data_IF_526403053389
#
_entry.id   IF_526403053389
#
_cell.length_a   1.000
_cell.length_b   1.000
_cell.length_c   1.000
_cell.angle_alpha   90.00
_cell.angle_beta   90.00
_cell.angle_gamma   90.00
#
_symmetry.space_group_name_H-M   'P 1'
#
loop_
_entity.id
_entity.type
_entity.pdbx_description
1 polymer ?
#
# COMPACT_ATOMS: atom_id res chain seq x y z
N UNK A 1 47.63 -3.67 -15.93
CA UNK A 1 47.59 -2.41 -15.33
C UNK A 1 46.43 -2.15 -16.60
N UNK A 2 45.01 -2.89 -15.98
CA UNK A 2 43.89 -2.07 -16.51
C UNK A 2 43.65 -0.68 -16.03
N UNK A 3 43.73 0.33 -16.85
CA UNK A 3 42.87 1.91 -16.77
C UNK A 3 41.42 1.51 -16.44
N UNK A 4 41.08 1.74 -15.14
CA UNK A 4 39.57 2.43 -14.65
C UNK A 4 39.70 3.39 -15.53
N UNK A 5 38.14 3.58 -16.38
CA UNK A 5 37.74 4.52 -17.49
C UNK A 5 36.71 5.71 -16.68
N UNK A 6 37.21 6.39 -15.68
CA UNK A 6 37.04 7.63 -14.92
C UNK A 6 35.19 8.02 -15.24
N UNK A 7 34.57 7.35 -16.39
CA UNK A 7 33.47 8.53 -16.62
C UNK A 7 31.97 7.71 -16.25
N UNK A 8 32.43 6.66 -15.53
CA UNK A 8 31.28 5.71 -14.39
C UNK A 8 31.13 6.75 -13.28
N UNK A 9 31.52 7.61 -12.88
CA UNK A 9 31.72 8.24 -11.55
C UNK A 9 31.16 9.12 -11.16
N UNK A 10 30.85 10.06 -12.77
CA UNK A 10 29.90 11.31 -12.64
C UNK A 10 28.37 10.79 -12.54
N UNK A 11 28.03 9.80 -13.20
CA UNK A 11 26.85 9.17 -13.13
C UNK A 11 25.75 8.69 -12.25
N UNK A 12 26.67 8.20 -11.09
CA UNK A 12 26.30 8.05 -9.68
C UNK A 12 25.86 9.08 -8.98
N UNK A 13 27.16 10.14 -8.53
CA UNK A 13 27.30 11.64 -8.25
C UNK A 13 26.03 12.48 -8.66
N UNK A 14 25.27 12.38 -9.78
CA UNK A 14 24.20 12.78 -10.16
C UNK A 14 22.58 12.58 -9.50
N UNK A 15 22.31 11.42 -9.33
CA UNK A 15 21.70 10.87 -8.02
C UNK A 15 21.16 11.12 -7.18
N UNK A 16 22.94 11.13 -6.25
CA UNK A 16 23.46 10.85 -5.00
C UNK A 16 23.04 12.64 -4.86
N UNK A 17 23.37 13.43 -5.69
CA UNK A 17 23.34 14.79 -5.38
C UNK A 17 21.69 15.68 -5.37
N UNK A 18 20.88 14.98 -6.11
CA UNK A 18 19.17 15.40 -5.72
C UNK A 18 18.43 14.55 -4.18
N UNK A 19 19.10 14.10 -3.47
CA UNK A 19 18.67 13.19 -2.40
C UNK A 19 19.13 14.32 -1.47
N UNK A 20 20.13 14.97 -1.60
CA UNK A 20 21.03 15.73 -0.31
C UNK A 20 20.55 16.93 0.11
N UNK A 21 19.92 18.02 -1.05
CA UNK A 21 19.39 19.49 -0.94
C UNK A 21 18.54 19.34 0.20
N UNK A 22 18.94 19.79 0.99
CA UNK A 22 17.71 20.57 2.18
C UNK A 22 17.23 19.36 3.51
N UNK A 23 18.21 18.67 3.99
CA UNK A 23 17.47 17.90 5.12
C UNK A 23 18.01 19.08 6.07
N UNK A 24 18.66 19.82 5.90
CA UNK A 24 18.88 21.27 7.29
C UNK A 24 17.91 21.77 7.53
N UNK A 25 16.66 22.27 7.11
CA UNK A 25 16.15 23.24 8.07
C UNK A 25 14.53 22.94 7.93
N UNK A 26 14.08 21.29 8.60
CA UNK A 26 13.10 21.18 9.70
C UNK A 26 13.29 21.43 10.67
N UNK A 27 13.09 22.91 11.34
CA UNK A 27 12.62 22.89 12.71
C UNK A 27 11.34 22.62 12.18
N UNK A 28 10.47 21.59 12.17
CA UNK A 28 9.49 21.44 12.71
C UNK A 28 8.55 22.43 13.86
N UNK A 29 7.67 23.60 13.89
CA UNK A 29 6.65 23.77 14.74
C UNK A 29 6.13 23.51 15.03
N UNK A 30 5.72 23.09 16.47
CA UNK A 30 4.60 22.19 17.03
C UNK A 30 3.18 22.19 16.45
N UNK A 31 2.86 21.00 15.69
CA UNK A 31 1.40 21.41 15.09
C UNK A 31 0.41 20.93 16.19
N UNK A 32 -0.26 22.34 16.38
CA UNK A 32 -1.30 21.84 16.90
C UNK A 32 -2.25 21.01 16.02
N UNK A 33 -2.80 19.86 17.06
CA UNK A 33 -4.00 19.30 16.55
C UNK A 33 -5.16 20.22 16.83
N UNK A 34 -5.95 21.22 15.91
CA UNK A 34 -6.42 21.52 16.15
C UNK A 34 -8.21 21.41 14.27
N UNK A 35 -9.18 21.25 15.27
CA UNK A 35 -9.96 20.78 14.46
C UNK A 35 -10.78 22.21 13.75
N UNK A 36 -10.31 22.94 13.68
CA UNK A 36 -10.71 24.25 13.15
C UNK A 36 -11.10 24.29 11.45
N UNK A 37 -12.38 24.05 10.93
CA UNK A 37 -12.85 24.70 9.97
C UNK A 37 -12.49 25.60 9.65
N UNK A 38 -12.52 26.49 8.66
CA UNK A 38 -12.82 27.47 7.40
C UNK A 38 -12.31 29.23 7.80
N UNK A 39 -11.20 29.22 8.87
CA UNK A 39 -10.19 30.54 8.81
C UNK A 39 -8.81 30.05 9.39
N UNK A 40 -8.11 30.01 8.31
CA UNK A 40 -6.83 29.85 8.30
C UNK A 40 -6.19 28.51 8.25
N UNK A 41 -5.96 27.62 7.18
CA UNK A 41 -4.60 26.77 7.63
C UNK A 41 -5.58 25.05 7.70
N UNK A 42 -6.36 25.12 7.96
CA UNK A 42 -7.25 23.70 8.24
C UNK A 42 -6.76 22.74 7.49
N UNK A 43 -6.17 21.79 7.55
CA UNK A 43 -5.42 20.86 6.96
C UNK A 43 -6.92 19.91 6.10
N UNK A 44 -6.89 19.71 4.49
CA UNK A 44 -8.24 19.16 4.42
C UNK A 44 -7.88 18.01 3.93
N UNK A 45 -8.07 16.77 5.01
CA UNK A 45 -7.78 15.33 4.77
C UNK A 45 -9.04 14.42 4.34
N UNK A 46 -8.21 13.40 3.23
CA UNK A 46 -9.16 12.70 3.22
C UNK A 46 -9.68 11.45 4.36
N UNK A 47 -10.91 11.52 4.66
CA UNK A 47 -11.51 10.23 5.40
C UNK A 47 -11.93 9.14 5.41
N UNK A 48 -11.57 8.24 4.39
CA UNK A 48 -12.36 6.84 4.23
C UNK A 48 -12.36 6.01 5.39
N UNK A 49 -13.76 5.66 5.17
CA UNK A 49 -13.90 4.02 5.77
C UNK A 49 -12.43 3.04 6.03
N UNK A 50 -12.83 2.26 6.77
CA UNK A 50 -11.88 1.12 6.83
C UNK A 50 -10.55 1.06 6.48
N UNK A 51 -9.46 2.02 7.19
CA UNK A 51 -8.14 2.54 7.15
C UNK A 51 -7.52 1.11 6.81
N UNK A 52 -7.56 0.14 6.87
CA UNK A 52 -6.94 -1.23 6.97
C UNK A 52 -6.28 -1.14 5.96
N UNK A 53 -7.33 -1.12 4.63
CA UNK A 53 -7.02 -1.21 3.37
C UNK A 53 -6.11 -0.47 2.18
N UNK A 54 -5.34 0.24 3.48
CA UNK A 54 -4.27 1.59 2.71
C UNK A 54 -3.42 1.36 3.81
N UNK A 55 -3.36 0.28 4.75
CA UNK A 55 -1.84 -0.21 5.51
C UNK A 55 -1.29 -1.03 4.46
N UNK A 56 0.23 -0.50 3.89
CA UNK A 56 1.07 -1.95 3.69
C UNK A 56 1.34 -3.00 4.63
N UNK A 57 0.67 -4.36 3.54
CA UNK A 57 0.77 -5.57 5.02
C UNK A 57 2.02 -6.30 4.72
N UNK A 58 3.02 -5.89 3.75
CA UNK A 58 3.99 -6.86 3.91
C UNK A 58 5.72 -5.73 3.86
N UNK A 59 6.20 -6.63 4.56
CA UNK A 59 7.56 -6.31 4.67
C UNK A 59 8.73 -5.31 3.61
N UNK A 60 8.25 -6.11 2.47
CA UNK A 60 9.13 -5.99 1.46
C UNK A 60 9.21 -4.50 0.33
N UNK A 61 7.57 -4.75 0.55
CA UNK A 61 7.29 -3.10 -0.59
C UNK A 61 7.57 -2.08 0.48
N UNK A 62 7.20 -2.55 1.62
CA UNK A 62 6.90 -1.60 2.79
C UNK A 62 8.24 -0.60 3.29
N UNK A 63 9.55 -1.65 3.24
CA UNK A 63 10.84 -1.15 3.13
C UNK A 63 11.30 -0.40 2.10
N UNK A 64 10.74 -0.46 0.72
CA UNK A 64 10.60 0.48 -0.64
C UNK A 64 10.09 1.78 -0.02
N UNK A 65 9.49 2.20 1.02
CA UNK A 65 8.81 3.81 0.66
C UNK A 65 7.03 3.27 0.99
N UNK A 66 6.92 1.90 0.87
CA UNK A 66 5.41 1.47 0.52
C UNK A 66 5.36 1.58 -0.92
N UNK A 67 6.45 1.08 -2.34
CA UNK A 67 6.37 1.28 -3.13
C UNK A 67 6.18 -0.46 -3.87
N UNK A 68 5.22 -0.91 -4.51
CA UNK A 68 4.66 -2.28 -4.39
C UNK A 68 4.34 -2.67 -6.13
N UNK A 69 3.67 -1.51 -6.55
CA UNK A 69 2.68 -1.42 -8.19
C UNK A 69 3.79 -2.10 -9.20
N UNK A 70 4.89 -1.50 -9.23
CA UNK A 70 5.66 -2.11 -10.17
C UNK A 70 6.72 -2.89 -9.56
N UNK A 71 6.64 -3.87 -8.21
CA UNK A 71 7.98 -4.54 -8.03
C UNK A 71 7.75 -6.14 -8.34
N UNK A 72 9.16 -6.47 -8.32
CA UNK A 72 9.00 -8.15 -9.02
C UNK A 72 7.75 -9.12 -8.33
N UNK A 73 6.82 -9.75 -9.43
CA UNK A 73 6.12 -10.73 -8.82
C UNK A 73 6.43 -11.45 -7.49
N UNK A 74 5.74 -11.19 -6.70
CA UNK A 74 5.72 -12.59 -4.96
C UNK A 74 4.38 -12.58 -4.93
N UNK A 75 4.80 -13.22 -4.00
CA UNK A 75 3.60 -13.84 -3.21
C UNK A 75 2.46 -12.27 -2.12
N UNK A 76 2.93 -11.32 -2.12
CA UNK A 76 2.16 -10.24 -1.56
C UNK A 76 1.81 -9.50 -2.89
N UNK A 77 1.74 -9.58 -3.76
CA UNK A 77 1.22 -8.85 -5.01
C UNK A 77 -0.03 -8.58 -5.26
N UNK A 78 -1.01 -9.25 -4.51
CA UNK A 78 -1.98 -9.53 -4.49
C UNK A 78 -2.81 -8.15 -3.43
N UNK A 79 -1.96 -7.65 -3.07
CA UNK A 79 -2.64 -5.95 -1.99
C UNK A 79 -1.68 -4.96 -3.38
N UNK A 80 -0.57 -5.21 -3.80
CA UNK A 80 0.27 -4.15 -4.53
C UNK A 80 -0.82 -3.99 -5.99
N UNK A 81 0.11 -4.99 -6.72
CA UNK A 81 -0.88 -4.94 -7.89
C UNK A 81 -0.93 -6.93 -8.37
N UNK A 82 -2.10 -6.91 -8.77
CA UNK A 82 -2.42 -8.79 -8.75
C UNK A 82 -2.34 -8.97 -10.31
N UNK A 83 -2.43 -8.45 -11.25
CA UNK A 83 -1.76 -8.50 -12.61
C UNK A 83 0.01 -8.96 -12.54
N UNK A 84 0.55 -8.96 -11.69
CA UNK A 84 1.64 -9.59 -11.39
C UNK A 84 1.87 -10.85 -11.77
N UNK A 85 0.93 -11.36 -10.64
CA UNK A 85 0.36 -12.99 -10.82
C UNK A 85 0.96 -13.60 -11.97
N UNK A 86 0.14 -12.67 -13.33
CA UNK A 86 0.45 -13.58 -14.76
C UNK A 86 1.54 -13.46 -15.30
N UNK A 87 2.60 -13.14 -14.58
CA UNK A 87 4.20 -13.09 -14.82
C UNK A 87 4.81 -14.07 -13.69
N UNK A 88 4.27 -14.43 -12.44
CA UNK A 88 4.84 -14.83 -11.47
C UNK A 88 5.92 -16.43 -11.82
N UNK A 89 6.94 -16.64 -11.96
CA UNK A 89 8.00 -17.57 -12.13
C UNK A 89 7.54 -19.13 -11.54
N UNK A 90 7.48 -19.08 -10.14
CA UNK A 90 6.52 -20.08 -9.34
C UNK A 90 5.56 -20.68 -9.89
N UNK A 91 4.74 -22.00 -9.37
CA UNK A 91 3.45 -22.53 -9.45
C UNK A 91 3.10 -22.38 -8.29
N UNK A 92 3.02 -22.58 -7.37
CA UNK A 92 2.13 -21.44 -6.14
C UNK A 92 3.01 -21.23 -4.84
N UNK A 93 2.40 -20.29 -3.92
CA UNK A 93 2.87 -19.69 -2.76
C UNK A 93 1.84 -19.36 -2.21
N UNK A 94 2.95 -19.17 -0.49
CA UNK A 94 1.81 -19.09 0.44
C UNK A 94 2.67 -17.89 1.67
N UNK A 95 2.16 -16.79 1.75
CA UNK A 95 2.80 -16.06 2.92
C UNK A 95 2.01 -15.58 4.13
N UNK A 96 2.97 -14.93 5.28
CA UNK A 96 1.98 -14.55 6.26
C UNK A 96 3.08 -13.27 6.82
N UNK A 97 2.54 -12.24 6.70
CA UNK A 97 2.98 -10.84 7.34
C UNK A 97 2.10 -10.54 8.76
N UNK A 98 3.00 -10.41 9.94
CA UNK A 98 2.67 -9.80 10.94
C UNK A 98 3.13 -8.12 11.38
N UNK A 99 2.42 -6.93 11.48
CA UNK A 99 2.53 -6.39 12.02
C UNK A 99 1.90 -5.43 13.41
N UNK A 100 3.02 -5.24 14.28
CA UNK A 100 2.45 -4.63 15.33
C UNK A 100 2.39 -3.53 14.92
N UNK A 101 1.27 -2.53 14.81
CA UNK A 101 0.93 -1.39 14.31
C UNK A 101 0.77 -0.75 15.98
N UNK A 102 1.51 0.97 15.77
CA UNK A 102 1.36 2.09 16.53
C UNK A 102 2.07 1.32 17.98
N UNK A 103 2.91 0.49 17.70
CA UNK A 103 3.45 0.45 19.24
C UNK A 103 3.56 1.22 20.21
N UNK A 104 3.76 2.67 19.64
CA UNK A 104 3.86 3.94 20.98
C UNK A 104 3.25 4.38 21.61
N UNK A 105 1.61 3.55 20.89
CA UNK A 105 0.51 4.17 21.31
C UNK A 105 -0.05 2.71 22.29
N UNK A 106 0.01 2.01 21.95
CA UNK A 106 -0.35 0.36 22.29
C UNK A 106 -0.03 -0.79 22.03
N UNK A 107 0.59 -1.98 22.72
CA UNK A 107 0.76 -3.01 22.34
C UNK A 107 -0.59 -3.77 21.85
N UNK A 108 -1.65 -3.61 22.14
CA UNK A 108 -2.57 -4.53 21.43
C UNK A 108 -3.09 -4.26 20.09
N UNK A 109 -2.89 -3.18 18.99
CA UNK A 109 -2.79 -3.23 17.53
C UNK A 109 -2.10 -3.55 17.02
N UNK A 110 -2.15 -4.55 16.11
CA UNK A 110 -2.04 -5.64 15.07
C UNK A 110 -2.59 -5.86 13.82
N UNK A 111 -1.75 -5.59 12.75
CA UNK A 111 -2.57 -6.34 11.35
C UNK A 111 -1.37 -7.62 11.34
N UNK A 112 -2.62 -8.22 10.89
CA UNK A 112 -2.17 -10.08 10.32
C UNK A 112 -2.53 -9.89 8.48
N UNK A 113 -1.80 -10.64 7.91
CA UNK A 113 -2.07 -10.93 6.53
C UNK A 113 -1.48 -11.80 6.18
N UNK A 114 -2.41 -12.65 5.47
CA UNK A 114 -2.48 -14.01 4.48
C UNK A 114 -2.50 -14.16 3.45
N UNK A 115 -1.45 -14.28 2.42
CA UNK A 115 -1.84 -14.00 0.85
C UNK A 115 -0.93 -15.54 0.68
N UNK A 116 -1.58 -16.13 -0.82
CA UNK A 116 -1.52 -16.98 -1.50
C UNK A 116 -1.71 -17.25 -3.01
N UNK A 117 -1.29 -17.61 -3.93
CA UNK A 117 -1.52 -17.94 -5.48
C UNK A 117 -1.58 -19.42 -5.75
N UNK A 118 -1.84 -19.74 -6.47
CA UNK A 118 -1.66 -20.94 -7.64
C UNK A 118 -1.79 -20.65 -8.88
N UNK A 119 -1.05 -20.83 -9.89
CA UNK A 119 -0.74 -20.98 -11.21
C UNK A 119 -1.15 -22.12 -11.88
N UNK A 120 -2.48 -22.01 -12.73
CA UNK A 120 -2.90 -22.94 -13.16
C UNK A 120 -2.73 -23.53 -14.28
N UNK A 121 -2.01 -22.47 -15.31
CA UNK A 121 -1.33 -22.94 -16.11
C UNK A 121 -0.29 -21.48 -16.83
N UNK A 122 0.53 -21.40 -17.62
CA UNK A 122 1.42 -20.70 -17.97
C UNK A 122 1.15 -19.17 -18.23
N UNK A 123 -0.42 -19.04 -18.25
CA UNK A 123 -0.98 -17.96 -18.76
C UNK A 123 -2.33 -17.49 -17.94
N UNK A 124 -2.38 -17.89 -16.54
CA UNK A 124 -3.33 -18.02 -15.77
C UNK A 124 -3.00 -18.49 -13.97
N UNK A 125 -3.33 -17.55 -13.42
CA UNK A 125 -3.09 -17.64 -11.60
C UNK A 125 -4.33 -16.91 -11.16
N UNK A 126 -5.00 -17.94 -10.13
CA UNK A 126 -5.72 -17.62 -9.21
C UNK A 126 -4.54 -17.33 -7.91
N UNK A 127 -5.46 -16.36 -7.05
CA UNK A 127 -4.95 -15.92 -5.78
C UNK A 127 -5.75 -15.25 -4.84
N UNK A 128 -5.76 -15.70 -3.40
CA UNK A 128 -6.41 -14.83 -2.31
C UNK A 128 -5.53 -14.65 -1.61
N UNK A 129 -6.56 -13.45 -0.36
CA UNK A 129 -5.56 -13.01 0.83
C UNK A 129 -6.71 -12.72 1.53
N UNK A 130 -6.47 -12.54 2.97
CA UNK A 130 -6.79 -12.66 4.52
C UNK A 130 -6.50 -11.40 4.95
N UNK A 131 -6.63 -10.04 5.59
CA UNK A 131 -6.48 -9.42 5.85
C UNK A 131 -7.53 -9.05 7.49
N UNK A 132 -6.45 -8.71 8.77
CA UNK A 132 -7.32 -8.78 9.84
C UNK A 132 -6.50 -8.05 10.99
N UNK A 133 -7.52 -7.04 10.88
CA UNK A 133 -6.51 -5.50 11.65
C UNK A 133 -7.53 -5.56 13.40
N UNK A 134 -6.66 -5.75 13.84
CA UNK A 134 -7.60 -5.24 15.84
C UNK A 134 -6.65 -4.53 16.33
N UNK A 135 -7.83 -3.72 16.65
CA UNK A 135 -7.49 -2.50 17.48
C UNK A 135 -7.25 -2.42 18.92
N UNK A 136 -7.45 -3.28 19.76
CA UNK A 136 -7.42 -3.98 20.94
C UNK A 136 -8.39 -3.86 21.68
N UNK A 137 -8.74 -3.67 22.79
CA UNK A 137 -9.50 -3.78 23.86
C UNK A 137 -9.61 -2.21 23.83
N UNK A 138 -11.07 -1.87 23.26
CA UNK A 138 -11.91 -0.91 24.17
C UNK A 138 -12.49 -0.14 25.53
N UNK A 139 -12.83 0.34 26.27
CA UNK A 139 -13.94 0.60 27.11
C UNK A 139 -15.01 1.73 26.97
N UNK A 140 -15.90 1.22 26.55
CA UNK A 140 -16.89 2.53 26.52
C UNK A 140 -17.45 2.98 27.54
N UNK A 141 -17.76 4.06 27.88
CA UNK A 141 -18.21 4.78 28.88
C UNK A 141 -19.41 6.08 28.28
N UNK A 142 -20.32 6.00 29.53
CA UNK A 142 -21.23 7.52 29.69
C UNK A 142 -20.48 8.52 29.54
N UNK A 143 -21.72 9.74 29.52
CA UNK A 143 -21.05 10.93 29.75
C UNK A 143 -20.54 11.34 30.75
N UNK A 144 -20.58 10.74 31.83
CA UNK A 144 -20.76 10.53 32.91
C UNK A 144 -18.89 9.93 33.13
N UNK A 145 -18.88 9.26 32.30
CA UNK A 145 -17.50 8.41 32.67
C UNK A 145 -17.64 6.85 33.36
N UNK A 146 -18.90 6.05 33.37
CA UNK A 146 -19.21 5.25 33.82
C UNK A 146 -19.11 4.12 32.68
N UNK A 147 -18.59 2.95 33.32
CA UNK A 147 -18.68 1.87 32.35
C UNK A 147 -20.03 1.44 31.66
N UNK A 148 -20.00 1.32 30.40
CA UNK A 148 -21.12 0.69 29.34
C UNK A 148 -20.40 -0.39 29.30
N UNK A 149 -19.56 -0.57 28.54
CA UNK A 149 -19.17 -2.22 27.93
C UNK A 149 -17.95 -2.24 27.63
N UNK A 150 -17.33 -3.46 27.17
CA UNK A 150 -15.98 -3.68 25.99
C UNK A 150 -15.94 -3.84 24.96
N UNK A 151 -15.11 -3.66 23.99
CA UNK A 151 -15.45 -4.18 23.13
C UNK A 151 -14.12 -3.98 22.00
N UNK A 152 -13.70 -5.06 21.90
CA UNK A 152 -12.23 -5.25 20.77
C UNK A 152 -12.70 -5.10 19.05
N UNK A 153 -12.42 -3.55 18.91
CA UNK A 153 -13.16 -3.10 17.73
C UNK A 153 -11.74 -4.15 16.74
N UNK A 154 -12.30 -4.63 15.46
CA UNK A 154 -11.65 -4.91 14.33
C UNK A 154 -12.00 -4.84 13.07
N UNK A 155 -11.37 -5.25 12.04
CA UNK A 155 -11.56 -5.04 10.60
C UNK A 155 -11.16 -6.19 9.78
N UNK A 156 -11.65 -6.48 8.90
CA UNK A 156 -10.80 -7.52 7.99
C UNK A 156 -11.57 -7.78 6.47
N UNK A 157 -10.33 -7.88 5.44
CA UNK A 157 -11.06 -8.09 4.25
C UNK A 157 -10.64 -9.29 4.02
N UNK A 158 -11.12 -10.04 2.70
CA UNK A 158 -10.71 -11.04 2.02
C UNK A 158 -11.18 -11.41 0.52
N UNK A 159 -10.03 -10.94 -0.03
CA UNK A 159 -9.97 -11.28 -1.39
C UNK A 159 -9.40 -11.67 -2.49
N UNK A 160 -10.47 -12.25 -3.54
CA UNK A 160 -9.73 -13.50 -4.56
C UNK A 160 -9.42 -12.70 -5.95
N UNK A 161 -8.43 -13.00 -6.64
CA UNK A 161 -8.24 -12.72 -7.48
C UNK A 161 -8.11 -13.72 -9.07
N UNK A 162 -8.15 -13.27 -10.22
CA UNK A 162 -7.92 -13.89 -11.60
C UNK A 162 -7.11 -12.93 -11.90
N UNK A 163 -5.87 -13.41 -12.53
CA UNK A 163 -4.65 -12.94 -13.25
C UNK A 163 -4.57 -13.79 -14.88
N UNK A 164 -4.09 -12.81 -15.24
CA UNK A 164 -4.00 -13.50 -17.11
C UNK A 164 -2.85 -12.83 -17.46
N UNK A 165 -2.03 -13.37 -18.18
CA UNK A 165 -1.15 -13.15 -19.13
C UNK A 165 -1.71 -13.16 -20.44
N UNK A 166 -2.08 -11.39 -21.11
CA UNK A 166 -2.53 -11.35 -22.41
C UNK A 166 -1.62 -11.30 -23.37
N UNK A 167 -0.06 -11.23 -23.45
CA UNK A 167 1.06 -11.25 -24.04
C UNK A 167 2.61 -11.58 -23.30
N UNK A 168 3.32 -11.63 -23.52
CA UNK A 168 4.88 -12.52 -23.14
C UNK A 168 4.98 -11.90 -21.92
N UNK A 169 4.91 -10.02 -22.26
CA UNK A 169 5.44 -9.11 -21.34
C UNK A 169 4.38 -8.22 -20.49
N UNK A 170 2.78 -8.65 -20.88
CA UNK A 170 1.32 -7.55 -20.41
C UNK A 170 0.78 -8.77 -20.01
N UNK A 171 0.38 -9.04 -18.89
CA UNK A 171 -0.58 -9.11 -17.58
C UNK A 171 -2.02 -8.08 -17.51
N UNK A 172 -2.89 -8.39 -17.01
CA UNK A 172 -3.77 -7.82 -16.12
C UNK A 172 -4.85 -8.85 -15.24
N UNK A 173 -5.41 -8.22 -13.96
CA UNK A 173 -6.12 -8.88 -13.57
C UNK A 173 -7.14 -8.28 -12.82
N UNK A 174 -8.06 -8.62 -12.63
CA UNK A 174 -9.50 -8.38 -11.51
C UNK A 174 -9.30 -9.46 -10.00
N UNK A 175 -9.72 -8.30 -9.46
CA UNK A 175 -9.89 -9.00 -7.81
C UNK A 175 -11.49 -8.44 -7.63
N UNK A 176 -12.09 -9.33 -6.54
CA UNK A 176 -13.21 -9.45 -5.59
C UNK A 176 -12.68 -9.25 -4.17
N UNK A 177 -13.61 -8.56 -3.58
CA UNK A 177 -12.92 -7.80 -1.93
C UNK A 177 -14.48 -8.21 -1.39
N UNK A 178 -14.40 -8.78 -0.35
CA UNK A 178 -15.45 -8.61 0.79
C UNK A 178 -14.63 -7.47 2.16
N UNK A 179 -15.41 -6.71 2.75
CA UNK A 179 -14.73 -6.09 3.77
C UNK A 179 -15.79 -6.25 5.04
N UNK A 180 -15.88 -6.25 6.20
CA UNK A 180 -15.80 -5.97 7.51
C UNK A 180 -15.23 -4.97 8.35
N UNK A 181 -15.91 -3.94 8.86
CA UNK A 181 -15.35 -3.51 9.85
C UNK A 181 -16.36 -3.52 10.64
N UNK A 182 -15.83 -3.64 12.02
CA UNK A 182 -16.94 -3.76 13.57
C UNK A 182 -16.08 -2.69 14.62
N UNK A 183 -16.42 -1.48 14.42
CA UNK A 183 -15.65 -0.05 15.39
C UNK A 183 -16.65 -0.38 16.77
N UNK A 184 -17.97 -0.39 16.65
CA UNK A 184 -18.49 -0.41 18.37
C UNK A 184 -18.80 -1.19 18.61
N UNK A 185 -19.19 -2.50 17.98
CA UNK A 185 -20.08 -3.96 18.65
C UNK A 185 -21.03 -3.77 19.09
N UNK A 186 -22.20 -3.09 18.40
CA UNK A 186 -23.19 -2.67 18.56
C UNK A 186 -23.87 -1.74 19.60
N UNK A 187 -22.81 -0.81 20.14
CA UNK A 187 -22.79 -0.33 21.52
C UNK A 187 -24.01 1.21 20.66
N UNK A 188 -25.16 0.70 21.31
CA UNK A 188 -25.88 2.43 21.42
C UNK A 188 -25.76 4.04 21.85
N UNK A 189 -25.46 4.60 20.91
CA UNK A 189 -25.01 5.59 22.17
C UNK A 189 -26.63 6.51 22.02
N UNK A 190 -26.42 7.05 23.52
CA UNK A 190 -28.04 7.27 23.61
C UNK A 190 -28.46 8.66 22.91
N UNK A 191 -27.52 9.56 22.51
CA UNK A 191 -27.85 10.93 21.67
C UNK A 191 -27.57 10.61 20.56
N UNK A 192 -26.55 9.41 19.88
CA UNK A 192 -27.22 9.04 18.29
C UNK A 192 -28.22 8.73 17.45
N UNK A 193 -28.82 9.32 16.67
CA UNK A 193 -29.93 9.05 16.02
C UNK A 193 -29.55 7.44 15.15
N UNK A 194 -29.63 6.13 15.55
CA UNK A 194 -29.79 5.02 15.35
C UNK A 194 -29.04 3.98 16.04
N UNK A 195 -28.91 2.53 15.95
CA UNK A 195 -28.32 1.64 16.56
C UNK A 195 -26.59 1.63 15.76
N UNK A 196 -25.66 1.49 16.10
CA UNK A 196 -24.81 0.88 15.44
C UNK A 196 -24.20 -0.41 15.28
N UNK A 197 -23.19 -0.46 14.08
CA UNK A 197 -23.43 -1.96 14.01
C UNK A 197 -22.57 -1.97 12.48
N UNK A 198 -21.66 -3.11 12.95
CA UNK A 198 -20.69 -3.54 11.89
C UNK A 198 -21.14 -3.39 10.37
N UNK A 199 -20.09 -2.31 9.70
CA UNK A 199 -20.53 -2.32 8.69
C UNK A 199 -19.88 -3.10 7.55
N UNK A 200 -20.52 -3.00 6.45
CA UNK A 200 -19.98 -4.65 5.14
C UNK A 200 -19.45 -3.60 4.09
N UNK A 201 -18.97 -3.83 3.00
CA UNK A 201 -18.93 -3.61 1.98
C UNK A 201 -18.26 -4.19 1.05
N UNK A 202 -18.33 -4.20 -0.23
CA UNK A 202 -17.85 -5.57 -1.48
C UNK A 202 -17.47 -4.34 -2.32
N UNK A 203 -16.32 -5.06 -2.83
CA UNK A 203 -15.35 -3.79 -3.87
C UNK A 203 -14.45 -4.94 -5.39
N UNK A 204 -14.39 -3.71 -6.04
CA UNK A 204 -13.31 -4.84 -7.09
C UNK A 204 -12.14 -4.16 -7.60
N UNK A 205 -11.31 -4.71 -7.79
CA UNK A 205 -10.17 -4.02 -8.29
C UNK A 205 -9.44 -4.41 -9.63
N UNK A 206 -9.29 -3.52 -10.08
CA UNK A 206 -8.33 -4.00 -11.76
C UNK A 206 -7.32 -3.13 -11.70
N UNK A 207 -6.32 -4.27 -12.05
CA UNK A 207 -4.43 -4.51 -12.54
C UNK A 207 -3.79 -4.47 -13.58
N UNK A 208 -3.11 -3.96 -14.01
CA UNK A 208 -2.32 -4.04 -15.24
C UNK A 208 -0.88 -3.96 -14.50
N UNK A 209 -0.46 -4.88 -15.76
CA UNK A 209 1.27 -4.93 -15.03
C UNK A 209 2.18 -5.30 -16.68
N UNK A 210 3.41 -5.11 -16.70
CA UNK A 210 4.16 -4.61 -17.77
C UNK A 210 5.61 -5.01 -17.62
N UNK A 211 6.21 -5.86 -18.02
CA UNK A 211 7.77 -5.75 -17.57
C UNK A 211 8.63 -6.25 -19.10
N UNK A 212 9.83 -5.82 -19.19
CA UNK A 212 10.32 -5.89 -20.46
C UNK A 212 11.82 -6.20 -20.11
N UNK A 213 12.42 -7.16 -20.71
CA UNK A 213 14.28 -6.91 -20.72
C UNK A 213 15.17 -6.14 -21.40
N UNK A 214 16.14 -5.07 -21.26
CA UNK A 214 16.59 -4.34 -21.92
C UNK A 214 18.36 -4.88 -21.59
N UNK A 215 19.15 -4.34 -22.61
CA UNK A 215 20.67 -4.14 -22.21
C UNK A 215 21.04 -3.04 -21.85
N UNK A 216 21.38 -2.53 -21.33
CA UNK A 216 22.33 -0.95 -21.08
C UNK A 216 24.03 -0.77 -20.47
N UNK A 217 24.40 -0.22 -21.83
CA UNK A 217 25.85 -0.78 -21.53
C UNK A 217 26.34 -2.12 -21.82
N UNK A 218 25.68 -3.26 -22.07
CA UNK A 218 26.05 -4.48 -22.25
C UNK A 218 25.29 -5.44 -21.22
N UNK A 219 25.24 -4.59 -19.92
CA UNK A 219 24.72 -5.12 -18.74
C UNK A 219 23.32 -5.64 -18.88
N UNK A 220 22.53 -6.73 -18.16
CA UNK A 220 21.42 -7.15 -18.41
C UNK A 220 20.14 -6.20 -17.59
N UNK A 221 19.10 -5.44 -18.29
CA UNK A 221 18.45 -4.74 -17.08
C UNK A 221 17.10 -5.00 -17.18
N UNK A 222 16.24 -4.64 -16.49
CA UNK A 222 14.64 -4.91 -16.61
C UNK A 222 13.84 -3.84 -16.01
N UNK A 223 13.03 -3.21 -16.57
CA UNK A 223 12.13 -2.33 -16.40
C UNK A 223 10.66 -3.33 -16.29
N UNK A 224 9.92 -2.38 -15.45
CA UNK A 224 8.32 -2.61 -14.95
C UNK A 224 7.44 -1.41 -15.00
N UNK A 225 6.26 -1.79 -15.22
CA UNK A 225 5.06 -0.36 -15.34
C UNK A 225 4.11 -1.15 -14.39
N UNK A 226 3.34 -0.80 -13.48
CA UNK A 226 2.53 -1.32 -13.18
C UNK A 226 1.46 -0.17 -12.60
N UNK A 227 -0.23 -0.31 -13.29
CA UNK A 227 -1.63 0.25 -13.04
C UNK A 227 -2.48 -0.39 -12.30
N UNK A 228 -3.25 0.52 -10.60
CA UNK A 228 -4.00 0.06 -10.14
C UNK A 228 -4.92 0.45 -10.04
N UNK A 229 -6.49 0.27 -10.27
CA UNK A 229 -7.37 0.60 -9.21
C UNK A 229 -7.86 -0.16 -8.41
N UNK A 230 -7.87 0.50 -7.10
CA UNK A 230 -8.32 -1.20 -5.78
C UNK A 230 -9.31 -0.38 -5.08
N UNK A 231 -10.31 -1.20 -4.60
CA UNK A 231 -11.39 -0.65 -3.83
C UNK A 231 -12.53 -0.24 -4.02
N UNK A 232 -12.64 -0.23 -5.36
CA UNK A 232 -13.88 0.31 -6.36
C UNK A 232 -15.34 -1.00 -5.84
N UNK A 233 -15.74 0.09 -5.13
CA UNK A 233 -16.62 -0.48 -4.23
C UNK A 233 -18.20 0.40 -3.14
N UNK A 234 -19.20 -0.01 -3.04
CA UNK A 234 -19.88 0.32 -2.44
C UNK A 234 -19.51 0.99 -1.28
N UNK A 235 -20.23 2.09 -0.68
CA UNK A 235 -19.63 3.00 0.61
C UNK A 235 -20.28 2.17 1.89
N UNK A 236 -19.58 2.40 2.42
CA UNK A 236 -18.95 1.62 3.74
C UNK A 236 -20.85 2.34 4.88
N UNK A 237 -21.63 1.94 5.80
CA UNK A 237 -21.91 2.61 6.83
C UNK A 237 -22.39 1.74 7.87
N UNK A 238 -21.96 2.74 9.19
CA UNK A 238 -21.86 2.08 10.64
C UNK A 238 -23.08 2.03 11.38
N UNK A 239 -24.20 3.08 10.64
CA UNK A 239 -25.19 3.77 10.75
C UNK A 239 -26.28 3.61 9.71
N UNK A 240 -27.44 3.71 9.80
CA UNK A 240 -28.10 3.76 8.50
C UNK A 240 -28.33 4.94 7.89
N UNK A 241 -27.60 6.27 8.91
CA UNK A 241 -27.86 7.74 8.39
C UNK A 241 -26.60 7.86 7.36
N UNK A 242 -25.47 7.91 7.88
CA UNK A 242 -24.31 7.99 6.55
C UNK A 242 -23.39 6.86 6.03
N UNK A 243 -22.93 7.19 4.73
CA UNK A 243 -22.33 6.57 3.95
C UNK A 243 -20.54 7.15 3.82
N UNK A 244 -19.98 6.33 4.42
CA UNK A 244 -18.80 6.58 3.92
C UNK A 244 -17.97 6.24 2.54
N UNK A 245 -16.77 6.57 1.89
CA UNK A 245 -16.15 6.42 0.89
C UNK A 245 -15.42 5.16 0.90
N UNK A 246 -14.70 3.48 0.93
CA UNK A 246 -13.73 3.32 1.26
C UNK A 246 -12.75 3.64 0.35
N UNK A 247 -10.96 3.25 0.71
CA UNK A 247 -10.21 4.14 0.11
C UNK A 247 -10.08 3.46 -1.52
N UNK A 248 -10.70 3.92 -2.05
CA UNK A 248 -10.60 3.62 -3.58
C UNK A 248 -9.66 4.15 -3.74
N UNK A 249 -8.51 3.25 -4.27
CA UNK A 249 -7.03 4.30 -5.13
C UNK A 249 -6.48 3.95 -6.43
N UNK A 250 -6.75 4.75 -7.25
CA UNK A 250 -5.51 4.82 -7.81
C UNK A 250 -4.15 5.02 -7.66
N UNK A 251 -3.38 3.76 -8.41
CA UNK A 251 -1.75 3.86 -7.83
C UNK A 251 -1.13 3.82 -9.66
N UNK A 252 0.07 4.22 -9.64
CA UNK A 252 1.18 3.75 -10.85
C UNK A 252 2.77 3.52 -10.22
N UNK A 253 2.96 2.96 -10.97
CA UNK A 253 4.50 2.95 -10.29
C UNK A 253 4.47 2.11 -11.51
N UNK A 254 6.24 2.43 -11.09
CA UNK A 254 7.97 1.99 -12.49
C UNK A 254 8.44 1.58 -11.49
N UNK A 255 9.41 0.30 -12.28
CA UNK A 255 10.92 -0.19 -11.47
C UNK A 255 11.59 -0.27 -12.76
N UNK A 256 13.05 -0.64 -12.17
CA UNK A 256 14.29 -0.14 -13.28
C UNK A 256 15.08 -1.28 -11.93
N UNK A 257 15.42 -2.39 -12.90
CA UNK A 257 16.49 -3.00 -12.14
C UNK A 257 17.51 -3.49 -13.69
N UNK A 258 18.95 -3.44 -12.85
CA UNK A 258 20.15 -3.62 -13.39
C UNK A 258 20.89 -4.75 -12.93
N UNK A 259 21.15 -5.72 -13.41
CA UNK A 259 22.18 -6.55 -13.10
C UNK A 259 23.87 -6.21 -13.09
N UNK A 260 24.56 -5.93 -12.16
CA UNK A 260 25.29 -5.10 -12.03
C UNK A 260 26.65 -6.42 -12.36
N UNK A 261 26.39 -7.40 -11.94
CA UNK A 261 27.22 -8.85 -12.50
C UNK A 261 26.11 -9.91 -11.34
N UNK A 262 26.85 -11.20 -11.87
CA UNK A 262 26.31 -12.46 -11.94
C UNK A 262 25.21 -12.78 -10.38
N UNK A 263 26.11 -12.00 -9.56
CA UNK A 263 25.52 -11.55 -8.26
C UNK A 263 24.91 -10.99 -7.66
N UNK A 264 25.31 -9.25 -8.02
CA UNK A 264 24.78 -8.37 -7.90
C UNK A 264 23.49 -7.46 -8.32
N UNK A 265 21.98 -7.39 -8.28
CA UNK A 265 21.59 -6.92 -8.58
C UNK A 265 20.70 -5.59 -8.38
N UNK A 266 20.96 -4.39 -8.70
CA UNK A 266 20.13 -3.46 -8.00
C UNK A 266 18.60 -3.04 -8.57
N UNK A 267 18.02 -2.73 -7.92
CA UNK A 267 16.43 -2.46 -8.44
C UNK A 267 16.04 -0.86 -7.39
N UNK A 268 15.31 -0.16 -8.30
CA UNK A 268 14.90 1.01 -8.38
C UNK A 268 13.01 1.24 -7.95
N UNK A 269 12.53 1.64 -7.16
CA UNK A 269 10.80 2.04 -7.64
C UNK A 269 10.73 3.45 -7.48
N UNK A 270 9.45 3.07 -7.98
CA UNK A 270 8.58 4.81 -7.78
C UNK A 270 7.19 4.45 -7.98
N UNK A 271 6.23 4.71 -6.78
CA UNK A 271 4.59 4.91 -6.83
C UNK A 271 4.26 5.83 -6.90
N UNK A 272 3.30 6.56 -7.53
CA UNK A 272 2.40 7.34 -7.49
C UNK A 272 1.15 7.10 -6.85
N UNK A 273 0.21 7.89 -5.91
CA UNK A 273 -0.83 6.93 -5.42
C UNK A 273 -1.97 8.24 -5.44
N UNK A 274 -3.12 8.38 -5.88
CA UNK A 274 -4.46 9.18 -5.30
C UNK A 274 -5.84 8.46 -5.10
N UNK A 275 -6.16 8.75 -3.70
CA UNK A 275 -7.73 8.47 -3.18
C UNK A 275 -8.73 9.02 -4.04
N UNK A 276 -9.36 8.22 -4.96
CA UNK A 276 -10.51 8.11 -5.99
C UNK A 276 -11.61 8.60 -4.76
N UNK A 277 -11.47 9.71 -4.07
CA UNK A 277 -12.77 9.60 -3.15
C UNK A 277 -12.78 11.31 -3.13
N UNK A 278 -14.45 11.88 -2.87
CA UNK A 278 -14.40 13.34 -2.99
C UNK A 278 -13.49 13.77 -1.82
N UNK A 279 -13.17 15.07 -2.33
CA UNK A 279 -12.48 16.28 -1.33
C UNK A 279 -13.52 17.20 -0.37
N UNK A 280 -13.40 16.91 0.97
CA UNK A 280 -14.44 17.62 1.72
C UNK A 280 -14.48 19.21 0.90
N UNK A 281 -15.55 19.40 0.83
CA UNK A 281 -15.78 21.06 0.31
C UNK A 281 -15.71 22.00 1.47
N UNK A 282 -15.51 23.33 1.18
CA UNK A 282 -15.50 24.50 2.30
C UNK A 282 -17.00 24.63 2.26
N UNK A 283 -17.23 25.11 3.47
CA UNK A 283 -18.52 25.37 4.41
C UNK A 283 -18.40 26.75 4.52
N UNK A 284 -19.57 27.45 4.14
CA UNK A 284 -19.79 28.64 5.47
C UNK A 284 -20.46 28.27 6.51
N UNK A 285 -20.72 29.25 7.80
CA UNK A 285 -21.34 28.98 8.79
C UNK A 285 -22.86 28.79 8.56
N UNK A 286 -23.59 29.21 7.34
CA UNK A 286 -24.86 28.25 7.29
C UNK A 286 -25.48 26.30 6.47
N UNK A 287 -23.91 26.11 6.42
CA UNK A 287 -23.74 25.27 6.04
C UNK A 287 -23.75 24.35 4.30
N UNK A 288 -23.74 26.23 3.48
CA UNK A 288 -23.69 25.86 2.45
C UNK A 288 -22.16 25.77 1.27
N UNK A 289 -21.74 25.08 0.68
CA UNK A 289 -20.79 24.61 -0.07
C UNK A 289 -20.16 26.28 -0.46
N UNK A 290 -19.28 26.79 -0.35
CA UNK A 290 -18.53 28.45 -0.89
C UNK A 290 -17.48 27.39 -1.88
N UNK A 291 -16.67 26.76 -1.34
CA UNK A 291 -15.57 26.24 -2.34
C UNK A 291 -15.72 24.38 -2.78
N UNK A 292 -15.44 24.00 -3.61
CA UNK A 292 -15.41 22.34 -3.90
C UNK A 292 -16.79 22.21 -4.23
N UNK A 293 -16.89 20.53 -4.07
CA UNK A 293 -18.12 20.20 -4.78
C UNK A 293 -19.08 19.12 -3.62
N UNK A 294 -19.88 19.17 -3.91
CA UNK A 294 -21.14 17.98 -2.86
C UNK A 294 -20.14 16.76 -2.86
N UNK A 295 -19.68 15.78 -2.16
CA UNK A 295 -19.26 14.80 -1.29
C UNK A 295 -20.36 13.51 -1.47
N UNK A 296 -21.40 13.89 -1.51
CA UNK A 296 -22.69 12.96 -1.11
C UNK A 296 -23.38 12.38 -2.59
N UNK A 297 -22.16 11.83 -3.29
CA UNK A 297 -22.15 11.70 -4.63
C UNK A 297 -22.41 9.91 -4.87
N UNK A 298 -22.53 9.02 -5.93
CA UNK A 298 -22.36 7.74 -6.72
C UNK A 298 -21.00 7.63 -6.28
N UNK A 299 -20.83 6.35 -5.99
CA UNK A 299 -18.99 5.79 -5.95
C UNK A 299 -18.87 6.20 -7.44
N UNK A 300 -19.06 5.84 -8.21
CA UNK A 300 -18.16 6.47 -9.81
C UNK A 300 -17.85 8.12 -9.94
N UNK A 301 -18.91 8.35 -9.87
CA UNK A 301 -19.38 10.13 -9.77
C UNK A 301 -18.02 10.55 -9.03
N UNK A 302 -17.73 9.90 -7.64
CA UNK A 302 -17.19 10.26 -6.56
C UNK A 302 -15.44 9.92 -7.06
N UNK A 303 -15.66 8.96 -8.11
CA UNK A 303 -14.04 8.53 -8.78
C UNK A 303 -13.94 9.62 -9.67
N UNK A 304 -14.67 9.77 -9.98
CA UNK A 304 -14.29 11.03 -11.48
C UNK A 304 -14.08 12.32 -10.58
N UNK A 305 -14.92 12.74 -9.74
CA UNK A 305 -15.09 14.12 -9.17
C UNK A 305 -13.75 14.28 -8.61
N UNK A 306 -13.22 13.55 -7.96
CA UNK A 306 -11.46 13.29 -7.31
C UNK A 306 -10.44 13.78 -7.71
N UNK A 307 -10.81 14.15 -9.02
CA UNK A 307 -9.66 14.59 -10.28
C UNK A 307 -10.09 16.54 -10.14
N UNK A 308 -10.96 16.80 -9.23
CA UNK A 308 -11.13 18.55 -9.83
C UNK A 308 -12.38 19.09 -8.51
N UNK A 309 -12.34 18.51 -7.84
CA UNK A 309 -13.41 18.59 -6.60
C UNK A 309 -12.80 19.44 -5.50
N UNK A 310 -11.37 19.28 -5.19
CA UNK A 310 -10.62 20.09 -4.15
C UNK A 310 -10.86 21.53 -4.44
N UNK A 311 -11.35 22.07 -3.67
CA UNK A 311 -11.62 23.43 -3.06
C UNK A 311 -9.80 24.85 -3.20
N UNK A 312 -8.85 24.24 -3.17
CA UNK A 312 -8.17 24.78 -3.42
C UNK A 312 -7.63 24.45 -4.93
N UNK A 313 -8.46 23.83 -5.48
CA UNK A 313 -8.34 23.94 -7.53
C UNK A 313 -7.21 22.91 -7.46
N UNK A 314 -6.29 22.74 -8.88
CA UNK A 314 -5.18 21.80 -9.50
C UNK A 314 -4.30 21.56 -8.22
N UNK A 315 -3.70 23.29 -7.89
CA UNK A 315 -2.72 22.56 -6.38
C UNK A 315 -3.10 22.30 -5.67
N UNK A 316 -3.92 21.97 -4.79
CA UNK A 316 -4.58 20.71 -4.12
C UNK A 316 -5.03 19.69 -4.61
N UNK A 317 -5.35 19.69 -5.67
CA UNK A 317 -5.30 18.02 -6.76
C UNK A 317 -4.24 17.20 -6.58
N UNK A 318 -3.05 18.19 -6.71
CA UNK A 318 -1.72 17.73 -6.91
C UNK A 318 -0.92 17.39 -5.55
N UNK A 319 -1.36 18.00 -4.42
CA UNK A 319 -1.28 17.70 -2.92
C UNK A 319 -1.65 16.39 -2.85
N UNK A 320 -2.52 15.95 -3.23
CA UNK A 320 -3.15 14.57 -2.61
C UNK A 320 -3.18 13.50 -3.49
N UNK A 321 -1.98 13.92 -4.19
CA UNK A 321 -0.83 12.40 -4.82
C UNK A 321 0.44 11.91 -3.62
N UNK A 322 0.36 11.07 -3.35
CA UNK A 322 1.11 10.62 -2.28
C UNK A 322 2.13 10.09 -3.08
N UNK A 323 3.19 9.93 -2.69
CA UNK A 323 4.11 8.80 -3.44
C UNK A 323 5.17 8.08 -2.17
N UNK A 324 5.72 6.39 -2.86
CA UNK A 324 6.52 5.80 -2.33
C UNK A 324 7.71 5.47 -2.91
N UNK A 325 8.98 5.83 -2.73
CA UNK A 325 10.20 5.16 -3.86
C UNK A 325 10.97 4.46 -2.81
N UNK A 326 12.02 3.39 -3.01
CA UNK A 326 12.70 3.06 -2.63
C UNK A 326 14.00 2.40 -3.58
N UNK A 327 15.42 1.84 -3.16
CA UNK A 327 16.26 0.75 -3.58
C UNK A 327 15.91 -0.56 -3.12
N UNK A 328 16.43 -1.56 -3.82
CA UNK A 328 16.30 -3.19 -3.08
C UNK A 328 18.01 -3.21 -3.94
N UNK A 329 18.95 -3.65 -3.49
CA UNK A 329 19.87 -4.49 -3.88
C UNK A 329 20.17 -5.55 -3.26
N UNK A 330 20.12 -6.76 -4.34
CA UNK A 330 20.08 -7.74 -4.05
C UNK A 330 21.36 -8.49 -4.47
N UNK A 331 21.99 -9.38 -3.56
CA UNK A 331 22.86 -10.27 -3.58
C UNK A 331 22.85 -11.91 -3.71
N UNK A 332 23.33 -12.39 -4.85
CA UNK A 332 23.24 -13.90 -5.35
C UNK A 332 21.35 -13.71 -5.27
N UNK A 333 20.87 -13.13 -5.18
CA UNK A 333 19.44 -13.69 -4.93
C UNK A 333 18.88 -14.19 -3.60
N UNK A 334 19.61 -14.13 -2.76
CA UNK A 334 19.49 -15.02 -1.53
C UNK A 334 19.72 -13.72 -0.53
N UNK A 335 20.01 -12.66 -0.40
CA UNK A 335 20.43 -11.54 0.52
C UNK A 335 19.94 -10.02 -0.32
N UNK A 336 18.80 -9.62 0.52
CA UNK A 336 18.53 -8.26 0.12
C UNK A 336 18.54 -7.37 1.29
N UNK A 337 19.16 -6.24 0.82
CA UNK A 337 18.76 -4.80 1.50
C UNK A 337 17.88 -3.56 0.86
N UNK A 338 17.21 -2.80 1.61
CA UNK A 338 16.05 -2.03 0.76
C UNK A 338 16.23 -0.86 2.09
N UNK A 339 16.13 0.14 1.46
CA UNK A 339 15.90 1.61 1.35
C UNK A 339 14.95 2.17 0.98
N UNK A 340 13.77 3.23 1.36
CA UNK A 340 12.78 3.82 0.97
C UNK A 340 12.15 4.93 1.71
N UNK A 341 11.49 6.13 0.54
CA UNK A 341 11.19 7.41 1.54
C UNK A 341 9.58 7.15 1.29
N UNK A 342 8.60 7.23 1.95
CA UNK A 342 7.56 8.03 1.71
C UNK A 342 7.21 9.51 1.86
N UNK A 343 6.23 10.11 1.37
CA UNK A 343 6.10 11.55 0.96
C UNK A 343 4.34 11.75 0.71
N UNK A 344 3.83 12.00 2.00
CA UNK A 344 2.49 12.48 1.42
C UNK A 344 2.36 14.14 2.10
N UNK A 345 2.12 15.16 1.48
CA UNK A 345 1.70 16.38 1.56
C UNK A 345 1.28 16.91 3.20
N UNK A 346 1.49 17.66 3.89
CA UNK A 346 1.51 18.28 5.07
C UNK A 346 0.36 18.53 5.25
N UNK A 347 -0.80 19.12 4.32
CA UNK A 347 -2.09 19.75 3.91
C UNK A 347 -3.10 18.03 3.61
N UNK A 348 -2.48 17.56 3.45
CA UNK A 348 -3.33 15.80 2.79
C UNK A 348 -2.65 15.15 4.17
N UNK A 349 -2.35 14.93 4.99
CA UNK A 349 -2.29 13.93 5.99
C UNK A 349 -0.86 13.95 6.55
N UNK A 350 0.37 14.69 6.02
CA UNK A 350 1.48 14.60 6.23
C UNK A 350 2.38 13.55 6.96
N UNK A 351 1.93 12.43 6.41
CA UNK A 351 2.87 11.06 6.57
C UNK A 351 4.14 11.25 5.76
N UNK A 352 5.19 11.33 6.61
CA UNK A 352 6.68 11.12 6.01
C UNK A 352 7.70 10.21 6.73
N UNK A 353 7.74 9.73 5.72
CA UNK A 353 8.76 8.73 6.79
C UNK A 353 10.20 8.15 5.71
N UNK A 354 11.38 8.00 6.20
CA UNK A 354 11.77 6.54 5.65
C UNK A 354 12.17 5.01 6.18
N UNK A 355 12.26 4.36 5.40
CA UNK A 355 12.20 2.87 5.30
C UNK A 355 13.45 2.34 5.59
N UNK A 356 13.37 0.82 6.18
CA UNK A 356 14.53 0.59 5.77
C UNK A 356 14.30 -1.52 6.18
N UNK A 357 14.52 -1.79 5.51
CA UNK A 357 14.73 -3.26 5.61
C UNK A 357 15.52 -4.36 4.89
N UNK A 358 15.90 -5.83 5.38
CA UNK A 358 16.43 -6.29 4.87
C UNK A 358 15.56 -7.94 4.96
N UNK A 359 15.83 -8.69 3.04
CA UNK A 359 15.74 -10.13 3.02
C UNK A 359 16.35 -11.13 3.29
N UNK A 360 16.28 -12.11 3.32
CA UNK A 360 16.93 -13.44 3.16
C UNK A 360 15.92 -14.37 2.60
N UNK A 361 16.13 -15.38 1.42
CA UNK A 361 15.76 -16.18 0.79
C UNK A 361 16.87 -17.24 0.67
N UNK A 362 15.95 -18.39 1.11
CA UNK A 362 16.83 -20.07 1.16
C UNK A 362 15.87 -21.22 0.38
N UNK A 363 16.39 -21.50 -0.28
CA UNK A 363 15.54 -22.33 -0.81
C UNK A 363 13.99 -22.26 -1.45
N UNK A 364 13.23 -22.34 -0.68
CA UNK A 364 11.74 -22.33 -0.85
C UNK A 364 11.12 -21.09 -0.05
N UNK A 365 12.06 -20.65 0.90
CA UNK A 365 11.86 -20.18 2.18
C UNK A 365 12.08 -18.80 1.75
N UNK A 366 11.32 -17.45 2.39
CA UNK A 366 11.71 -16.08 1.87
C UNK A 366 11.27 -15.49 3.28
N UNK A 367 12.28 -14.68 4.15
CA UNK A 367 12.15 -14.30 4.95
C UNK A 367 12.36 -12.95 5.19
N UNK A 368 11.38 -11.92 5.63
CA UNK A 368 11.59 -10.21 5.49
C UNK A 368 11.40 -9.65 6.38
N UNK A 369 11.93 -8.12 6.71
CA UNK A 369 12.01 -7.76 8.22
C UNK A 369 12.11 -6.13 7.54
N UNK A 370 10.87 -5.02 7.80
CA UNK A 370 11.15 -3.33 7.51
C UNK A 370 10.54 -2.64 8.79
N UNK A 371 11.40 -1.48 9.10
CA UNK A 371 11.70 -0.61 9.93
C UNK A 371 11.06 1.06 9.33
N UNK A 372 10.30 1.37 10.11
CA UNK A 372 9.80 2.65 9.66
C UNK A 372 10.87 3.86 11.07
N UNK A 373 11.14 4.48 10.02
CA UNK A 373 11.88 6.14 10.91
C UNK A 373 11.12 7.46 10.38
N UNK A 374 10.22 7.60 11.19
CA UNK A 374 9.29 8.74 10.67
C UNK A 374 10.21 10.40 10.97
N UNK A 375 9.95 10.98 9.56
CA UNK A 375 10.98 12.25 9.02
C UNK A 375 10.31 12.92 10.73
N UNK A 376 9.29 13.43 10.98
CA UNK A 376 8.77 14.20 12.25
C UNK A 376 9.60 13.88 13.31
N UNK A 377 10.69 12.80 13.66
CA UNK A 377 11.05 12.34 14.66
C UNK A 377 9.76 11.30 15.42
N UNK A 378 10.88 10.84 16.35
CA UNK A 378 10.24 9.67 17.10
C UNK A 378 9.10 10.12 17.82
N UNK A 379 8.40 11.20 18.10
CA UNK A 379 7.24 11.35 18.73
C UNK A 379 5.80 11.00 17.74
N UNK A 380 6.52 10.70 16.05
CA UNK A 380 5.20 10.16 15.78
C UNK A 380 4.86 8.89 15.76
N UNK A 381 3.50 8.58 15.83
CA UNK A 381 2.48 7.80 16.30
C UNK A 381 3.15 6.14 15.74
N UNK A 382 3.70 6.54 14.56
CA UNK A 382 4.17 5.44 13.22
C UNK A 382 5.52 4.90 13.78
N UNK A 383 6.57 5.85 14.65
CA UNK A 383 7.56 5.51 15.12
C UNK A 383 7.68 3.88 16.00
N UNK A 384 8.88 3.13 15.87
CA UNK A 384 8.98 1.76 16.26
C UNK A 384 8.05 0.77 15.54
N UNK A 385 7.49 1.06 14.22
CA UNK A 385 6.51 -0.01 13.57
C UNK A 385 7.67 -0.54 12.93
N UNK A 386 7.74 -2.24 12.79
CA UNK A 386 8.51 -3.36 12.44
C UNK A 386 7.08 -3.79 12.04
N UNK A 387 7.73 -4.56 10.76
CA UNK A 387 6.86 -6.08 9.55
C UNK A 387 8.18 -6.68 9.41
N UNK A 388 7.44 -7.99 10.05
CA UNK A 388 7.92 -9.29 9.41
C UNK A 388 6.76 -9.64 8.55
N UNK A 389 7.51 -10.51 7.53
CA UNK A 389 6.87 -11.75 6.74
C UNK A 389 8.11 -12.75 6.36
N UNK A 390 6.76 -13.57 6.40
CA UNK A 390 7.38 -15.07 6.05
C UNK A 390 6.53 -15.75 4.67
N UNK A 391 7.11 -16.00 3.65
CA UNK A 391 7.06 -16.89 2.18
C UNK A 391 7.63 -17.95 2.01
N UNK A 392 6.50 -18.78 1.33
CA UNK A 392 6.85 -20.27 1.03
C UNK A 392 7.04 -20.64 -0.47
N UNK A 393 7.30 -20.61 -1.35
CA UNK A 393 7.10 -21.02 -2.76
C UNK A 393 7.91 -21.65 -3.58
N UNK A 394 6.98 -22.90 -4.42
CA UNK A 394 7.20 -23.66 -4.35
C UNK A 394 6.68 -23.70 -6.22
N UNK A 395 8.03 -24.76 -6.70
CA UNK A 395 8.45 -24.58 -7.78
C UNK A 395 6.94 -26.01 -8.58
N UNK A 396 6.96 -26.22 -10.21
CA UNK A 396 6.45 -27.17 -10.60
C UNK A 396 6.92 -28.30 -10.18
N UNK A 397 6.51 -29.45 -9.53
CA UNK A 397 6.82 -31.20 -9.66
C UNK A 397 7.29 -30.98 -10.97
N UNK A 398 8.56 -31.74 -11.27
CA UNK A 398 9.32 -32.34 -12.72
C UNK A 398 8.10 -33.28 -12.65
N UNK A 399 7.57 -32.90 -13.75
CA UNK A 399 6.76 -34.63 -14.03
C UNK A 399 7.73 -35.58 -14.95
N UNK A 400 7.32 -36.69 -14.31
CA UNK A 400 8.18 -37.65 -14.23
C UNK A 400 7.89 -37.89 -16.22
N UNK A 401 9.56 -37.68 -16.87
CA UNK A 401 8.92 -37.90 -18.06
C UNK A 401 8.87 -39.40 -18.61
N UNK A 402 7.10 -39.80 -18.93
CA UNK A 402 7.29 -41.27 -18.49
C UNK A 402 8.19 -42.06 -20.30
N UNK A 403 9.34 -42.74 -19.74
CA UNK A 403 10.15 -42.87 -20.80
C UNK A 403 9.22 -43.92 -21.15
N UNK A 404 8.85 -43.68 -22.77
CA UNK A 404 8.19 -44.53 -23.94
C UNK A 404 9.06 -45.52 -24.38
N UNK A 405 8.83 -46.22 -23.14
CA UNK A 405 9.52 -47.86 -23.94
C UNK A 405 9.10 -48.24 -25.65
N UNK A 406 9.70 -47.57 -26.57
CA UNK A 406 9.80 -48.58 -27.42
C UNK A 406 9.32 -49.70 -27.86
N UNK A 407 8.73 -50.56 -27.66
CA UNK A 407 8.96 -51.89 -27.91
C UNK A 407 9.31 -52.41 -29.26
#
# INVERSE_FOLDING_TARGET
MRVWNTKWILGLSLVGGLLIGDVASAQTKPSEIDGRSAQGGARNILHPAVPLLSIAPDSRSSAMGDAGVASEPDVFSQHWNSAKYALIPKQWGVAISYIPWLRKLTNEINLAYLAGYYRIDKMQTLSASLRYFSMGQMKFTDEMGNPLTTHNPNEFAIDVAYSRLFIENFGGAVAFRIIRSDLTGGVTQQNSAGTSSAGMSYAADIALYYQDKLKLGGMPAEYALGLTITNIGSKLSYNDVYKNFIPITLRLGGRFSADIDQYNRLSALLDASKLLIPTPPLYDASHNIIKGYNPDVAVVSGMLQSFYDAPGGAKEEFQEIYWGGGVEYSYAKQFALRAGYFFEHEEKGGRQYFTLGAGVTYNIFGLDASYIIPSAGFNSPLANTMRFSLSVNFDQPKGNKKRSRRA
#
